data_IF_609453065872
#
_entry.id   IF_609453065872
#
_cell.length_a   1.000
_cell.length_b   1.000
_cell.length_c   1.000
_cell.angle_alpha   90.00
_cell.angle_beta   90.00
_cell.angle_gamma   90.00
#
_symmetry.space_group_name_H-M   'P 1'
#
loop_
_entity.id
_entity.type
_entity.pdbx_description
1 polymer ?
#
# COMPACT_ATOMS: atom_id res chain seq x y z
N UNK A 1 0.09 2.23 25.74
CA UNK A 1 0.83 2.03 25.26
C UNK A 1 0.66 2.24 23.95
N UNK A 2 0.79 2.86 23.32
CA UNK A 2 0.94 2.85 22.14
C UNK A 2 1.58 2.37 20.82
N UNK A 3 2.49 1.34 21.75
CA UNK A 3 3.23 0.40 21.02
C UNK A 3 2.96 -0.44 19.91
N UNK A 4 1.50 -0.82 20.93
CA UNK A 4 0.77 -1.94 20.42
C UNK A 4 0.41 -1.43 19.13
N UNK A 5 0.03 -0.33 18.70
CA UNK A 5 -0.57 -0.26 17.24
C UNK A 5 0.70 -0.18 16.45
N UNK A 6 1.60 0.60 16.86
CA UNK A 6 2.85 0.76 15.75
C UNK A 6 3.16 -1.23 15.34
N UNK A 7 2.92 -1.81 16.08
CA UNK A 7 3.61 -3.11 15.69
C UNK A 7 2.40 -4.23 14.58
N UNK A 8 0.93 -3.41 14.73
CA UNK A 8 -0.21 -3.57 13.96
C UNK A 8 0.42 -3.57 12.30
N UNK A 9 1.34 -2.20 12.34
CA UNK A 9 1.52 -1.70 11.04
C UNK A 9 2.76 -1.95 10.43
N UNK A 10 3.54 -2.81 9.46
CA UNK A 10 4.83 -2.69 9.18
C UNK A 10 4.90 -2.58 7.89
N UNK A 11 5.94 -1.18 7.43
CA UNK A 11 6.64 -1.45 6.26
C UNK A 11 7.41 -1.84 6.17
N UNK A 12 8.15 -2.90 4.94
CA UNK A 12 9.05 -3.45 4.10
C UNK A 12 9.87 -2.93 3.20
N UNK A 13 10.83 -1.83 3.28
CA UNK A 13 11.43 -1.65 2.11
C UNK A 13 12.41 -2.41 1.32
N UNK A 14 12.35 -2.73 0.40
CA UNK A 14 13.49 -3.26 -0.36
C UNK A 14 13.75 -2.61 -1.44
N UNK A 15 14.71 -3.44 -2.61
CA UNK A 15 15.22 -2.74 -3.62
C UNK A 15 13.91 -2.22 -4.53
N UNK A 16 13.26 -2.88 -4.66
CA UNK A 16 12.12 -2.18 -5.60
C UNK A 16 10.88 -2.53 -5.20
N UNK A 17 10.61 -2.70 -4.19
CA UNK A 17 9.08 -3.05 -3.41
C UNK A 17 9.57 -2.42 -1.62
N UNK A 18 7.97 -1.45 -2.05
CA UNK A 18 7.78 -1.00 -0.43
C UNK A 18 6.17 -1.35 -0.08
N UNK A 19 6.19 -2.89 0.69
CA UNK A 19 4.98 -3.13 1.17
C UNK A 19 4.75 -2.88 2.55
N UNK A 20 3.44 -2.50 2.59
CA UNK A 20 2.60 -2.28 3.97
C UNK A 20 1.88 -3.14 3.82
N UNK A 21 1.99 -3.88 5.13
CA UNK A 21 0.93 -4.79 5.81
C UNK A 21 0.64 -4.04 7.51
N UNK A 22 -1.05 -4.86 7.63
CA UNK A 22 -1.53 -4.56 8.88
C UNK A 22 -2.20 -5.77 9.44
N UNK A 23 -1.65 -6.54 10.92
CA UNK A 23 -2.26 -6.83 11.10
C UNK A 23 -1.72 -8.32 10.63
N UNK A 24 -0.31 -7.95 9.99
CA UNK A 24 0.30 -9.58 9.31
C UNK A 24 -0.37 -9.88 7.96
N UNK A 25 -1.75 -8.72 7.51
CA UNK A 25 -2.16 -8.82 6.23
C UNK A 25 -1.79 -8.04 5.46
N UNK A 26 -0.74 -7.75 4.03
CA UNK A 26 -1.06 -7.15 2.86
C UNK A 26 -2.15 -6.27 2.82
N UNK A 27 -1.82 -5.20 2.61
CA UNK A 27 -2.45 -4.19 2.41
C UNK A 27 -2.27 -3.62 0.91
N UNK A 28 -1.14 -2.67 0.88
CA UNK A 28 -0.38 -2.01 -0.23
C UNK A 28 1.13 -2.02 -0.70
N UNK A 29 1.45 -1.94 -1.87
CA UNK A 29 2.68 -2.24 -1.92
C UNK A 29 3.26 -1.27 -3.29
N UNK A 30 4.37 -0.43 -3.33
CA UNK A 30 4.69 0.44 -4.21
C UNK A 30 5.97 -0.50 -5.05
N UNK A 31 5.39 -0.47 -6.46
CA UNK A 31 6.93 -0.85 -7.30
C UNK A 31 7.77 0.02 -7.46
N UNK A 32 8.76 0.42 -6.91
CA UNK A 32 9.44 1.91 -7.46
C UNK A 32 10.59 1.74 -8.75
N UNK A 33 10.23 0.81 -9.15
CA UNK A 33 10.92 0.86 -10.99
C UNK A 33 9.72 1.31 -11.46
N UNK A 34 8.76 0.41 -11.20
CA UNK A 34 7.57 1.09 -12.48
C UNK A 34 6.75 2.75 -12.05
N UNK A 35 7.11 2.52 -10.55
CA UNK A 35 6.41 3.63 -10.09
C UNK A 35 4.62 3.67 -10.22
N UNK A 36 4.34 2.50 -9.74
CA UNK A 36 2.69 1.64 -9.53
C UNK A 36 2.75 1.64 -7.95
N UNK A 37 1.06 1.75 -7.51
CA UNK A 37 0.79 1.26 -6.58
C UNK A 37 -0.01 0.40 -6.76
N UNK A 38 -0.08 -0.80 -5.70
CA UNK A 38 -0.94 -2.03 -5.80
C UNK A 38 -1.59 -2.41 -4.60
N UNK A 39 -2.86 -2.42 -4.91
CA UNK A 39 -3.60 -2.86 -3.59
C UNK A 39 -4.05 -4.05 -2.95
N UNK A 40 -4.31 -4.73 -1.87
CA UNK A 40 -4.60 -6.11 -1.54
C UNK A 40 -6.18 -5.66 -1.57
N UNK A 41 -7.19 -6.61 -1.55
CA UNK A 41 -8.16 -6.93 -0.92
C UNK A 41 -8.75 -5.98 -0.21
N UNK A 42 -8.06 -6.19 1.14
CA UNK A 42 -8.18 -5.68 1.90
C UNK A 42 -7.59 -4.26 2.77
N UNK A 43 -7.64 -3.50 1.76
CA UNK A 43 -6.79 -1.96 1.97
C UNK A 43 -7.88 -1.36 2.81
N UNK A 44 -8.78 -1.52 2.84
CA UNK A 44 -10.02 -0.77 3.13
C UNK A 44 -10.97 -1.56 3.88
N UNK A 45 -10.24 -2.42 5.00
CA UNK A 45 -10.91 -3.76 5.57
C UNK A 45 -11.62 -2.93 7.02
N UNK A 46 -10.93 -2.03 7.39
CA UNK A 46 -11.26 -1.16 8.27
C UNK A 46 -10.79 0.53 8.09
N UNK A 47 -11.81 1.16 8.86
CA UNK A 47 -11.19 2.55 9.31
C UNK A 47 -9.43 2.79 9.40
N UNK A 48 -9.27 2.39 10.75
CA UNK A 48 -7.86 2.14 10.83
C UNK A 48 -7.26 1.74 9.51
N UNK A 49 -7.13 0.38 8.90
CA UNK A 49 -6.47 -0.11 7.70
C UNK A 49 -6.58 1.16 7.00
N UNK A 50 -7.76 1.70 6.20
CA UNK A 50 -7.56 2.60 5.46
C UNK A 50 -6.76 3.96 5.66
N UNK A 51 -6.41 4.27 6.98
CA UNK A 51 -5.82 5.19 7.40
C UNK A 51 -4.45 4.89 7.45
N UNK A 52 -3.64 3.50 7.56
CA UNK A 52 -2.69 3.47 7.40
C UNK A 52 -2.24 3.21 5.98
N UNK A 53 -3.26 2.75 4.95
CA UNK A 53 -2.85 3.27 3.49
C UNK A 53 -2.76 4.28 3.11
N UNK A 54 -3.03 4.99 3.46
CA UNK A 54 -3.65 6.50 3.22
C UNK A 54 -2.23 7.11 3.72
N UNK A 55 -1.61 7.04 4.58
CA UNK A 55 -0.24 7.34 5.30
C UNK A 55 0.88 6.71 4.92
N UNK A 56 0.71 5.73 4.16
CA UNK A 56 1.71 4.62 3.40
C UNK A 56 2.16 5.48 2.25
N UNK A 57 0.92 6.11 1.57
CA UNK A 57 0.90 6.64 0.29
C UNK A 57 1.74 8.39 0.16
N UNK A 58 1.19 8.76 1.52
CA UNK A 58 1.65 9.93 1.69
C UNK A 58 3.38 10.21 2.29
N UNK A 59 3.48 9.12 2.69
CA UNK A 59 5.45 9.03 2.95
C UNK A 59 5.83 8.47 1.84
N UNK A 60 5.24 7.81 0.64
CA UNK A 60 6.59 6.94 -0.37
C UNK A 60 5.23 7.59 -1.63
N UNK A 61 4.78 8.29 -1.96
CA UNK A 61 4.66 8.85 -2.70
C UNK A 61 5.17 9.29 -4.05
N UNK A 62 6.40 9.90 -3.52
CA UNK A 62 7.73 10.22 -4.74
C UNK A 62 8.24 8.87 -5.09
N UNK A 63 7.82 7.63 -4.90
CA UNK A 63 8.04 6.90 -5.03
C UNK A 63 7.66 6.38 -6.34
N UNK A 64 6.07 6.99 -7.00
CA UNK A 64 5.53 6.93 -7.93
C UNK A 64 5.47 7.66 -8.72
N UNK A 65 5.36 7.13 -10.02
CA UNK A 65 5.11 7.72 -11.40
C UNK A 65 4.54 9.31 -11.46
N UNK A 66 4.88 10.04 -12.74
CA UNK A 66 3.68 11.21 -12.40
C UNK A 66 2.77 11.33 -12.49
N UNK A 67 2.05 10.05 -13.15
CA UNK A 67 0.27 9.49 -13.29
C UNK A 67 -0.23 9.35 -12.25
N UNK A 68 0.58 8.31 -11.87
CA UNK A 68 0.17 7.80 -10.00
C UNK A 68 -0.25 8.99 -8.96
N UNK A 69 1.25 9.52 -8.82
CA UNK A 69 0.77 10.80 -8.35
C UNK A 69 0.06 11.85 -8.29
N UNK A 70 -0.53 12.32 -9.68
CA UNK A 70 -1.57 12.76 -10.38
C UNK A 70 -2.74 12.59 -9.36
N UNK A 71 -2.78 10.90 -9.39
CA UNK A 71 -4.24 10.59 -8.90
C UNK A 71 -4.28 10.70 -7.73
N UNK A 72 -3.05 10.30 -7.11
CA UNK A 72 -2.81 10.40 -5.38
C UNK A 72 -3.16 11.70 -4.95
N UNK A 73 -2.46 12.73 -5.76
CA UNK A 73 -2.98 14.34 -5.33
C UNK A 73 -4.21 14.52 -5.27
N UNK A 74 -4.78 13.78 -6.16
CA UNK A 74 -6.45 14.43 -6.30
C UNK A 74 -6.96 13.56 -5.17
N UNK A 75 -6.58 12.19 -4.84
CA UNK A 75 -7.51 11.75 -3.93
C UNK A 75 -7.24 12.08 -1.90
N UNK A 76 -6.23 13.17 -2.41
CA UNK A 76 -5.81 14.12 -0.70
C UNK A 76 -6.22 14.98 -0.63
N UNK A 77 -6.52 15.09 -2.24
CA UNK A 77 -7.56 16.77 -1.81
C UNK A 77 -9.21 16.49 -2.01
N UNK A 78 -9.67 15.03 -2.41
CA UNK A 78 -10.97 15.20 -2.56
C UNK A 78 -11.84 15.03 -0.58
N UNK A 79 -13.02 15.14 -0.95
CA UNK A 79 -13.43 15.07 0.06
C UNK A 79 -13.25 14.07 1.24
N UNK A 80 -13.36 12.94 0.35
CA UNK A 80 -13.56 11.49 0.96
C UNK A 80 -12.51 10.82 0.08
N UNK A 81 -11.32 10.44 1.13
CA UNK A 81 -9.87 9.84 0.30
C UNK A 81 -10.42 8.82 -0.55
N UNK A 82 -11.00 7.66 1.01
CA UNK A 82 -11.66 6.38 0.32
C UNK A 82 -12.61 5.92 -0.25
N UNK A 83 -12.89 7.06 -0.80
CA UNK A 83 -14.23 6.99 -2.04
C UNK A 83 -13.69 6.72 -3.28
N UNK A 84 -13.31 7.93 -3.09
CA UNK A 84 -11.86 8.66 -4.74
C UNK A 84 -11.49 7.01 -5.14
N UNK A 85 -10.79 6.39 -3.76
CA UNK A 85 -9.60 5.74 -4.16
C UNK A 85 -10.33 4.24 -4.43
N UNK A 86 -11.57 4.02 -4.11
CA UNK A 86 -12.95 2.72 -4.36
C UNK A 86 -13.37 3.53 -5.87
N UNK A 87 -13.14 4.48 -6.59
CA UNK A 87 -13.57 4.76 -7.97
C UNK A 87 -12.49 4.57 -8.58
N UNK A 88 -10.88 4.86 -8.37
CA UNK A 88 -9.77 4.61 -8.89
C UNK A 88 -9.52 2.67 -8.73
N UNK A 89 -9.64 1.81 -7.82
CA UNK A 89 -9.94 0.64 -8.10
C UNK A 89 -11.10 0.26 -9.29
N UNK A 90 -12.43 0.69 -9.43
CA UNK A 90 -13.54 0.73 -9.80
C UNK A 90 -13.04 0.62 -11.33
N UNK A 91 -12.17 1.71 -11.38
CA UNK A 91 -11.92 2.06 -12.97
C UNK A 91 -10.54 0.97 -13.77
N UNK A 92 -10.05 0.48 -12.73
CA UNK A 92 -8.83 -0.08 -13.29
C UNK A 92 -7.43 0.63 -13.39
N UNK A 93 -7.71 1.64 -12.56
CA UNK A 93 -6.73 3.07 -12.58
C UNK A 93 -5.71 2.17 -11.39
N UNK A 94 -6.07 1.46 -10.56
CA UNK A 94 -5.27 0.78 -9.32
C UNK A 94 -5.46 -0.07 -9.22
N UNK A 95 -4.56 -0.94 -9.24
CA UNK A 95 -4.80 -2.48 -9.56
C UNK A 95 -4.80 -3.23 -8.10
N UNK A 96 -5.81 -3.73 -8.35
CA UNK A 96 -5.72 -4.78 -6.98
C UNK A 96 -5.31 -6.18 -7.13
N UNK A 97 -4.47 -6.70 -6.02
CA UNK A 97 -3.98 -7.84 -6.01
C UNK A 97 -4.47 -8.74 -5.23
N UNK A 98 -4.81 -10.06 -4.98
CA UNK A 98 -5.16 -11.02 -4.35
C UNK A 98 -4.02 -12.16 -4.34
N UNK A 99 -3.40 -12.45 -4.76
CA UNK A 99 -2.21 -13.36 -4.63
C UNK A 99 -1.35 -13.07 -3.74
N UNK A 100 -1.44 -13.79 -2.28
CA UNK A 100 -0.59 -14.01 -1.27
C UNK A 100 0.68 -14.40 -1.51
N UNK A 101 0.69 -15.30 -2.38
CA UNK A 101 2.35 -16.30 -2.52
C UNK A 101 3.51 -15.00 -3.22
N UNK A 102 2.52 -14.34 -4.07
CA UNK A 102 3.63 -13.49 -4.89
C UNK A 102 3.98 -11.94 -4.01
N UNK A 103 2.86 -11.90 -3.34
CA UNK A 103 3.85 -11.29 -1.98
C UNK A 103 4.62 -11.11 -1.04
N UNK A 104 4.28 -12.71 -0.82
CA UNK A 104 5.33 -12.92 -0.10
C UNK A 104 6.32 -13.06 -0.62
N UNK A 105 6.49 -13.75 -1.73
CA UNK A 105 8.12 -13.82 -2.86
C UNK A 105 8.67 -12.40 -2.78
N UNK A 106 8.14 -11.46 -3.13
CA UNK A 106 8.21 -10.07 -3.39
C UNK A 106 9.09 -9.44 -2.37
N UNK A 107 8.70 -9.88 -0.90
CA UNK A 107 8.92 -9.32 -0.23
C UNK A 107 10.11 -10.34 0.58
N UNK A 108 10.35 -11.34 0.11
CA UNK A 108 11.54 -12.59 0.40
C UNK A 108 12.71 -12.16 -0.33
N UNK A 109 12.22 -11.34 -1.73
CA UNK A 109 13.69 -11.22 -3.04
C UNK A 109 13.94 -9.71 -2.74
N UNK A 110 13.14 -9.14 -1.78
CA UNK A 110 13.56 -7.61 -1.54
C UNK A 110 13.68 -7.42 -0.38
N UNK A 111 13.99 -8.12 0.61
CA UNK A 111 13.98 -7.89 2.58
C UNK A 111 15.15 -8.94 2.51
N UNK A 112 15.70 -9.47 1.75
CA UNK A 112 16.93 -10.46 2.39
C UNK A 112 16.11 -12.05 2.80
N UNK A 113 15.04 -12.24 2.44
CA UNK A 113 14.46 -13.41 3.29
C UNK A 113 13.17 -13.05 4.66
N UNK A 114 13.70 -11.90 4.73
CA UNK A 114 12.56 -11.75 5.75
C UNK A 114 11.35 -11.93 6.11
N UNK A 115 10.37 -12.39 6.51
CA UNK A 115 8.67 -12.26 6.37
C UNK A 115 8.28 -11.99 7.75
N UNK A 116 7.04 -11.39 6.95
CA UNK A 116 6.04 -11.28 8.18
C UNK A 116 5.72 -12.04 8.94
N UNK A 117 5.66 -12.06 10.52
CA UNK A 117 5.48 -13.01 11.26
C UNK A 117 4.24 -12.69 12.14
#
# INVERSE_FOLDING_TARGET
MTTIKQSDRVTAIGARYITLSHRKVYVAQIDKDKGTLTLSPFWHYSSTTWQHVRKFIDIYKEELGETAQMWMHNMFNSQNGRVYMQMLVDNHIIRVQSDWTLYNQMIDDNCGGKRWK
#
